data_IF_257453987036
#
_entry.id   IF_257453987036
#
_cell.length_a   1.000
_cell.length_b   1.000
_cell.length_c   1.000
_cell.angle_alpha   90.00
_cell.angle_beta   90.00
_cell.angle_gamma   90.00
#
_symmetry.space_group_name_H-M   'P 1'
#
loop_
_entity.id
_entity.type
_entity.pdbx_description
1 polymer ?
#
# COMPACT_ATOMS: atom_id res chain seq x y z
N UNK A 1 -31.14 -9.62 45.77
CA UNK A 1 -29.68 -9.54 44.84
C UNK A 1 -29.48 -8.68 44.12
N UNK A 2 -27.76 -8.68 44.50
CA UNK A 2 -27.33 -7.25 44.27
C UNK A 2 -26.71 -7.65 42.68
N UNK A 3 -26.98 -7.26 41.71
CA UNK A 3 -26.11 -7.75 40.50
C UNK A 3 -25.05 -6.90 40.38
N UNK A 4 -23.07 -7.65 40.84
CA UNK A 4 -22.40 -7.67 40.37
C UNK A 4 -22.12 -7.11 39.09
N UNK A 5 -21.94 -6.17 38.28
CA UNK A 5 -21.17 -6.57 37.14
C UNK A 5 -19.97 -6.72 37.01
N UNK A 6 -19.65 -7.87 36.02
CA UNK A 6 -18.65 -8.31 35.75
C UNK A 6 -17.20 -7.23 35.04
N UNK A 7 -16.18 -8.33 34.94
CA UNK A 7 -14.99 -7.15 34.48
C UNK A 7 -15.35 -6.97 32.92
N UNK A 8 -16.24 -8.05 32.65
CA UNK A 8 -16.88 -7.96 30.76
C UNK A 8 -17.82 -7.12 30.92
N UNK A 9 -18.67 -7.19 31.38
CA UNK A 9 -19.85 -5.94 31.50
C UNK A 9 -19.47 -4.59 31.32
N UNK A 10 -18.20 -4.31 32.58
CA UNK A 10 -17.91 -2.58 32.57
C UNK A 10 -16.86 -2.63 30.98
N UNK A 11 -16.01 -3.30 30.86
CA UNK A 11 -15.70 -3.51 30.03
C UNK A 11 -15.86 -3.37 28.52
N UNK A 12 -17.22 -3.66 28.68
CA UNK A 12 -18.30 -3.54 27.32
C UNK A 12 -18.47 -2.36 26.98
N UNK A 13 -19.32 -1.38 28.62
CA UNK A 13 -19.74 -0.58 28.93
C UNK A 13 -18.90 0.60 28.10
N UNK A 14 -17.25 0.29 28.60
CA UNK A 14 -16.62 1.03 28.47
C UNK A 14 -15.63 1.32 26.48
N UNK A 15 -16.16 -0.09 25.92
CA UNK A 15 -15.94 -0.04 24.61
C UNK A 15 -17.01 0.79 23.93
N UNK A 16 -18.43 0.57 24.61
CA UNK A 16 -19.60 1.16 23.47
C UNK A 16 -19.20 2.95 23.73
N UNK A 17 -19.36 3.00 24.69
CA UNK A 17 -18.69 4.43 25.34
C UNK A 17 -17.85 4.99 24.61
N UNK A 18 -16.51 4.66 24.57
CA UNK A 18 -15.43 4.90 23.26
C UNK A 18 -15.60 5.30 21.79
N UNK A 19 -16.49 4.08 21.80
CA UNK A 19 -17.14 4.18 20.13
C UNK A 19 -18.16 5.18 19.94
N UNK A 20 -19.03 5.83 20.92
CA UNK A 20 -19.81 6.61 21.24
C UNK A 20 -19.31 8.37 21.13
N UNK A 21 -17.94 8.59 22.22
CA UNK A 21 -17.18 9.40 22.41
C UNK A 21 -16.53 9.46 20.95
N UNK A 22 -16.04 8.60 20.01
CA UNK A 22 -15.21 8.92 19.57
C UNK A 22 -16.16 9.33 17.92
N UNK A 23 -17.18 9.26 18.02
CA UNK A 23 -18.48 9.65 17.15
C UNK A 23 -18.54 10.78 17.48
N UNK A 24 -18.94 11.11 18.38
CA UNK A 24 -18.92 12.61 18.77
C UNK A 24 -18.18 13.70 18.69
N UNK A 25 -16.77 13.36 18.93
CA UNK A 25 -15.59 14.25 18.41
C UNK A 25 -15.84 14.30 17.18
N UNK A 26 -15.63 13.34 16.06
CA UNK A 26 -16.06 13.19 15.06
C UNK A 26 -16.51 14.52 14.11
N UNK A 27 -17.96 14.50 14.76
CA UNK A 27 -18.92 15.52 14.76
C UNK A 27 -18.86 16.60 15.31
N UNK A 28 -17.94 16.99 16.34
CA UNK A 28 -17.60 18.06 16.48
C UNK A 28 -16.25 18.66 16.23
N UNK A 29 -15.68 18.25 15.05
CA UNK A 29 -14.55 18.52 14.70
C UNK A 29 -14.83 19.10 13.23
N UNK A 30 -15.62 18.55 12.56
CA UNK A 30 -16.71 18.77 11.44
C UNK A 30 -17.25 20.23 11.26
N UNK A 31 -17.74 20.08 12.51
CA UNK A 31 -18.24 21.31 12.42
C UNK A 31 -17.97 22.28 13.34
N UNK A 32 -16.61 22.92 13.41
CA UNK A 32 -15.73 23.08 14.12
C UNK A 32 -15.17 24.57 13.69
N UNK A 33 -15.75 25.62 13.83
CA UNK A 33 -14.95 26.67 12.70
C UNK A 33 -14.06 27.57 13.64
N UNK A 34 -13.90 27.20 14.87
CA UNK A 34 -12.40 28.08 15.17
C UNK A 34 -11.85 27.17 15.03
N UNK A 35 -10.28 27.08 14.28
CA UNK A 35 -9.22 26.19 13.83
C UNK A 35 -8.58 25.89 15.28
N UNK A 36 -8.02 26.61 16.52
CA UNK A 36 -7.52 26.25 17.93
C UNK A 36 -8.59 25.23 18.58
N UNK A 37 -9.75 25.22 18.30
CA UNK A 37 -10.41 24.68 19.21
C UNK A 37 -10.78 23.41 18.47
N UNK A 38 -10.50 23.11 16.86
CA UNK A 38 -10.84 22.50 15.80
C UNK A 38 -9.48 21.37 16.14
N UNK A 39 -8.29 21.95 16.31
CA UNK A 39 -6.81 21.21 16.62
C UNK A 39 -7.27 20.78 18.29
N UNK A 40 -7.63 20.75 19.34
CA UNK A 40 -7.73 20.82 20.56
C UNK A 40 -8.73 19.17 20.32
N UNK A 41 -10.17 19.26 19.73
CA UNK A 41 -10.67 18.34 19.30
C UNK A 41 -10.32 17.46 18.76
N UNK A 42 -9.62 17.41 17.65
CA UNK A 42 -8.55 16.47 16.78
C UNK A 42 -7.73 15.58 18.08
N UNK A 43 -7.09 16.59 18.95
CA UNK A 43 -5.95 15.98 19.72
C UNK A 43 -7.09 15.01 20.25
N UNK A 44 -7.86 15.52 21.26
CA UNK A 44 -8.43 14.43 22.19
C UNK A 44 -9.25 13.16 21.44
N UNK A 45 -9.74 13.57 20.58
CA UNK A 45 -10.29 12.42 19.31
C UNK A 45 -8.92 11.25 19.26
N UNK A 46 -7.69 11.35 18.82
CA UNK A 46 -7.02 10.60 18.68
C UNK A 46 -6.72 9.59 20.08
N UNK A 47 -6.59 10.80 21.38
CA UNK A 47 -7.01 9.67 22.52
C UNK A 47 -7.61 9.26 23.27
N UNK A 48 -9.06 9.38 22.15
CA UNK A 48 -10.20 8.77 22.35
C UNK A 48 -10.16 7.12 21.93
N UNK A 49 -9.28 7.50 20.52
CA UNK A 49 -9.04 6.28 19.59
C UNK A 49 -8.02 5.30 20.12
N UNK A 50 -7.22 5.96 20.78
CA UNK A 50 -6.32 5.18 21.44
C UNK A 50 -6.83 4.88 23.04
N UNK A 51 -7.80 4.71 23.47
CA UNK A 51 -8.08 4.11 24.40
C UNK A 51 -9.22 2.91 24.07
N UNK A 52 -10.00 3.51 23.09
CA UNK A 52 -10.72 2.52 22.61
C UNK A 52 -10.13 1.22 22.27
N UNK A 53 -8.62 1.56 21.53
CA UNK A 53 -8.22 0.43 21.23
C UNK A 53 -7.44 -0.45 21.62
N UNK A 54 -7.23 0.60 23.07
CA UNK A 54 -6.22 -0.40 24.32
C UNK A 54 -7.61 -1.05 25.03
N UNK A 55 -9.06 -0.46 24.92
CA UNK A 55 -9.87 -1.54 25.52
C UNK A 55 -10.31 -3.19 24.42
N UNK A 56 -10.16 -2.72 23.62
CA UNK A 56 -10.66 -3.60 22.39
C UNK A 56 -9.72 -4.58 22.63
N UNK A 57 -8.25 -4.53 22.66
CA UNK A 57 -7.01 -5.66 22.57
C UNK A 57 -6.72 -5.76 24.02
N UNK A 58 -7.29 -5.55 25.16
CA UNK A 58 -7.41 -5.84 26.70
C UNK A 58 -8.61 -6.78 26.85
N UNK A 59 -9.67 -7.07 26.21
CA UNK A 59 -10.97 -7.95 25.75
C UNK A 59 -10.80 -8.49 24.86
N UNK A 60 -10.01 -8.68 23.88
CA UNK A 60 -9.48 -9.86 23.04
C UNK A 60 -8.47 -10.23 23.74
N UNK A 61 -7.82 -9.81 24.55
CA UNK A 61 -6.72 -11.47 25.17
C UNK A 61 -7.63 -12.00 25.60
N UNK A 62 -8.36 -11.48 27.17
CA UNK A 62 -8.98 -12.21 27.66
C UNK A 62 -10.61 -13.30 27.61
N UNK A 63 -10.25 -12.99 26.08
CA UNK A 63 -11.28 -13.62 25.39
C UNK A 63 -12.64 -13.08 25.03
N UNK A 64 -12.81 -12.11 26.25
CA UNK A 64 -14.42 -11.18 26.09
C UNK A 64 -14.99 -10.89 24.71
N UNK A 65 -14.11 -10.33 23.48
CA UNK A 65 -14.18 -10.05 22.40
C UNK A 65 -13.75 -10.79 21.24
N UNK A 66 -14.25 -12.08 20.56
CA UNK A 66 -13.84 -12.87 19.61
C UNK A 66 -13.59 -11.78 18.31
N UNK A 67 -12.35 -12.08 17.74
CA UNK A 67 -12.08 -11.26 16.49
C UNK A 67 -12.17 -12.31 15.02
N UNK A 68 -13.11 -12.32 14.50
CA UNK A 68 -13.14 -13.41 13.64
C UNK A 68 -11.78 -13.03 12.34
N UNK A 69 -10.72 -14.37 12.37
CA UNK A 69 -9.97 -14.22 11.56
C UNK A 69 -10.39 -13.37 9.68
N UNK A 70 -9.77 -12.80 9.47
CA UNK A 70 -9.47 -12.21 7.96
C UNK A 70 -9.69 -13.35 7.25
N UNK A 71 -11.05 -13.65 6.03
CA UNK A 71 -10.56 -14.86 5.43
C UNK A 71 -9.55 -14.36 4.57
N UNK A 72 -8.61 -14.74 4.06
CA UNK A 72 -7.90 -14.71 3.00
C UNK A 72 -8.33 -15.23 1.66
N UNK A 73 -9.48 -14.21 1.06
CA UNK A 73 -9.63 -14.58 -0.34
C UNK A 73 -8.24 -14.00 -1.01
N UNK A 74 -7.97 -14.99 -1.60
CA UNK A 74 -6.91 -15.07 -2.64
C UNK A 74 -7.40 -13.81 -3.63
N UNK A 75 -6.64 -12.38 -3.74
CA UNK A 75 -6.45 -11.84 -4.53
C UNK A 75 -4.87 -11.22 -4.23
N UNK A 76 -4.09 -12.11 -4.41
CA UNK A 76 -2.81 -12.56 -5.05
C UNK A 76 -3.04 -13.17 -6.58
N UNK A 77 -3.16 -12.26 -7.06
CA UNK A 77 -2.82 -12.06 -8.81
C UNK A 77 -3.79 -11.49 -9.67
N UNK A 78 -3.68 -9.50 -9.42
CA UNK A 78 -3.76 -8.91 -10.19
C UNK A 78 -2.81 -7.79 -10.58
N UNK A 79 -1.74 -7.82 -10.47
CA UNK A 79 -0.82 -6.82 -10.70
C UNK A 79 -0.53 -7.25 -12.43
N UNK A 80 -1.63 -7.79 -13.26
CA UNK A 80 -1.22 -7.72 -14.32
C UNK A 80 -2.19 -7.19 -15.21
N UNK A 81 -1.24 -5.81 -15.56
CA UNK A 81 -1.25 -4.80 -16.89
C UNK A 81 -2.55 -4.49 -17.14
N UNK A 82 -2.80 -3.44 -16.32
CA UNK A 82 -3.73 -2.43 -16.75
C UNK A 82 -3.27 -1.61 -17.98
N UNK A 83 -3.39 -1.95 -19.34
CA UNK A 83 -3.11 -1.26 -19.95
C UNK A 83 -3.61 -0.33 -20.74
N UNK A 84 -3.95 1.11 -20.44
CA UNK A 84 -4.73 2.19 -20.30
C UNK A 84 -5.16 2.38 -21.80
N UNK A 85 -6.41 2.36 -22.24
CA UNK A 85 -6.88 2.57 -23.32
C UNK A 85 -6.20 3.82 -24.18
N UNK A 86 -5.37 3.84 -24.77
CA UNK A 86 -4.50 5.09 -25.42
C UNK A 86 -5.53 6.15 -25.77
N UNK A 87 -5.97 7.40 -24.57
CA UNK A 87 -5.91 8.21 -25.53
C UNK A 87 -4.48 8.99 -26.09
N UNK A 88 -4.91 9.34 -27.69
CA UNK A 88 -3.42 10.06 -28.15
C UNK A 88 -3.80 11.00 -28.45
N UNK A 89 -3.17 12.51 -27.63
CA UNK A 89 -3.22 13.38 -27.92
C UNK A 89 -2.00 13.60 -29.37
N UNK A 90 -3.12 14.41 -30.07
CA UNK A 90 -3.18 14.91 -31.35
C UNK A 90 -2.09 16.19 -31.23
N UNK A 91 -0.80 15.91 -31.51
CA UNK A 91 0.42 16.83 -30.78
C UNK A 91 2.19 16.00 -30.94
N UNK A 92 2.73 16.44 -32.40
CA UNK A 92 4.52 16.62 -32.33
C UNK A 92 5.28 15.79 -31.70
N UNK A 93 5.38 14.89 -32.85
CA UNK A 93 6.64 13.49 -32.06
C UNK A 93 7.24 13.89 -31.12
N UNK A 94 8.01 13.23 -30.15
CA UNK A 94 9.28 13.39 -29.76
C UNK A 94 9.29 11.62 -29.68
N UNK A 95 10.44 11.42 -30.12
CA UNK A 95 10.47 9.74 -30.31
C UNK A 95 11.02 9.22 -29.00
N UNK A 96 10.17 8.33 -28.03
CA UNK A 96 11.19 7.76 -27.12
C UNK A 96 12.41 7.18 -27.09
N UNK A 97 13.39 7.30 -26.46
CA UNK A 97 14.80 6.76 -26.87
C UNK A 97 14.90 5.04 -26.63
N UNK A 98 13.76 5.15 -25.65
CA UNK A 98 13.88 3.08 -25.62
C UNK A 98 13.66 2.29 -27.02
N UNK A 99 12.64 2.95 -27.56
CA UNK A 99 11.96 2.66 -28.78
C UNK A 99 12.99 2.45 -30.10
N UNK A 100 14.14 3.35 -30.05
CA UNK A 100 15.47 3.16 -31.67
C UNK A 100 16.12 2.52 -30.95
N UNK A 101 16.52 2.00 -29.26
CA UNK A 101 16.96 1.23 -29.44
C UNK A 101 16.95 -1.02 -29.50
N UNK A 102 15.49 -0.73 -29.43
CA UNK A 102 14.55 -2.01 -29.33
C UNK A 102 14.95 -2.42 -31.43
N UNK A 103 14.72 -1.39 -32.23
CA UNK A 103 14.38 -1.42 -33.32
C UNK A 103 15.97 -1.72 -34.04
N UNK A 104 17.01 -0.91 -33.52
CA UNK A 104 18.23 -1.33 -33.68
C UNK A 104 18.98 -2.86 -33.03
N UNK A 105 18.81 -3.32 -32.34
CA UNK A 105 18.83 -4.64 -31.93
C UNK A 105 17.99 -5.56 -32.79
N UNK A 106 17.13 -5.37 -33.40
CA UNK A 106 16.48 -6.40 -34.53
C UNK A 106 17.24 -6.49 -35.36
N UNK A 107 17.45 -4.84 -36.61
CA UNK A 107 18.42 -4.62 -37.55
C UNK A 107 19.62 -5.48 -37.44
N UNK A 108 20.08 -5.56 -36.28
CA UNK A 108 21.43 -6.21 -36.80
C UNK A 108 21.55 -7.98 -36.69
N UNK A 109 20.51 -8.86 -36.43
CA UNK A 109 20.13 -9.88 -36.23
C UNK A 109 19.66 -10.00 -37.90
N UNK A 110 19.60 -9.17 -38.74
CA UNK A 110 19.03 -9.55 -39.96
C UNK A 110 20.01 -9.26 -40.82
N UNK A 111 21.58 -8.64 -40.64
CA UNK A 111 22.44 -8.57 -41.39
C UNK A 111 23.60 -9.54 -41.30
N UNK A 112 23.42 -9.84 -39.91
CA UNK A 112 24.81 -11.12 -40.00
C UNK A 112 24.05 -12.39 -39.03
N UNK A 113 23.50 -13.44 -39.54
CA UNK A 113 23.01 -14.60 -39.18
C UNK A 113 24.02 -15.35 -38.03
N UNK A 114 25.55 -15.33 -37.87
CA UNK A 114 25.90 -15.97 -37.01
C UNK A 114 27.17 -15.54 -36.15
N UNK A 115 26.41 -14.46 -35.38
CA UNK A 115 26.84 -13.76 -34.28
C UNK A 115 26.24 -14.60 -33.25
N UNK A 116 27.50 -15.27 -32.44
CA UNK A 116 27.26 -16.19 -31.15
C UNK A 116 26.79 -15.17 -30.31
N UNK A 117 26.05 -15.37 -29.10
CA UNK A 117 25.99 -14.26 -28.11
C UNK A 117 26.81 -14.25 -26.94
N UNK A 118 27.38 -15.29 -26.76
CA UNK A 118 28.55 -15.45 -25.71
C UNK A 118 30.10 -15.79 -26.16
N UNK A 119 30.49 -14.67 -26.86
CA UNK A 119 32.04 -14.56 -27.15
C UNK A 119 32.47 -13.23 -26.21
N UNK A 120 33.35 -14.10 -25.71
CA UNK A 120 33.83 -12.59 -24.54
C UNK A 120 34.67 -11.89 -25.52
N UNK A 121 34.41 -10.96 -24.92
CA UNK A 121 35.18 -9.67 -26.04
C UNK A 121 36.51 -9.21 -25.75
N UNK A 122 37.12 -10.22 -24.79
CA UNK A 122 38.66 -10.37 -24.14
C UNK A 122 39.40 -11.40 -25.19
N UNK A 123 38.81 -11.71 -26.66
CA UNK A 123 39.45 -12.10 -27.35
C UNK A 123 40.16 -11.80 -28.70
N UNK A 124 40.07 -10.22 -28.99
CA UNK A 124 40.01 -9.63 -29.83
C UNK A 124 41.41 -8.84 -30.09
N UNK A 125 42.49 -8.81 -28.77
CA UNK A 125 43.67 -8.25 -29.07
C UNK A 125 44.73 -9.35 -28.36
N UNK A 126 45.21 -10.01 -28.79
CA UNK A 126 46.07 -11.04 -29.18
C UNK A 126 46.73 -11.97 -29.80
N UNK A 127 46.90 -12.15 -30.54
CA UNK A 127 48.61 -13.02 -31.84
C UNK A 127 48.50 -12.49 -32.32
N UNK A 128 49.58 -11.29 -32.90
CA UNK A 128 50.26 -11.24 -33.86
C UNK A 128 51.95 -11.82 -33.43
N UNK A 129 51.76 -12.95 -33.60
CA UNK A 129 53.31 -13.76 -33.60
C UNK A 129 53.72 -15.12 -34.14
N UNK A 130 54.01 -15.37 -34.95
CA UNK A 130 55.03 -16.85 -35.19
C UNK A 130 53.84 -17.40 -36.31
N UNK A 131 54.84 -17.84 -37.42
CA UNK A 131 55.96 -17.62 -38.01
C UNK A 131 56.24 -17.84 -39.49
#
# INVERSE_FOLDING_TARGET
>A
MMNKLDDRDILTDCLEDAKWGSSSYHMAILEAANEPIRNTLLQLHNDELMLQKNIFEMMHQRGFYPVEPATRTATHQQTQTRQEPGYQPYGVGFANPQTMHQSMYQANQAINPNMNPNMNPNLIMGTQQQS
#
